data_IF_802234671430
#
_entry.id   IF_802234671430
#
_cell.length_a   1.000
_cell.length_b   1.000
_cell.length_c   1.000
_cell.angle_alpha   90.00
_cell.angle_beta   90.00
_cell.angle_gamma   90.00
#
_symmetry.space_group_name_H-M   'P 1'
#
loop_
_entity.id
_entity.type
_entity.pdbx_description
1 polymer ?
#
# COMPACT_ATOMS: atom_id res chain seq x y z
N UNK A 1 -0.04 67.31 6.64
CA UNK A 1 -0.77 66.12 5.42
C UNK A 1 0.50 65.69 5.02
N UNK A 2 0.79 64.51 5.74
CA UNK A 2 1.99 63.42 4.73
C UNK A 2 1.25 62.35 3.70
N UNK A 3 1.40 62.41 2.38
CA UNK A 3 0.72 61.07 1.67
C UNK A 3 1.32 59.98 1.70
N UNK A 4 0.29 58.79 1.86
CA UNK A 4 0.62 57.50 1.97
C UNK A 4 0.73 56.72 0.72
N UNK A 5 1.91 56.26 -0.35
CA UNK A 5 1.76 56.32 -0.72
C UNK A 5 1.53 54.13 -0.57
N UNK A 6 0.93 53.68 -1.88
CA UNK A 6 0.38 51.82 -1.06
C UNK A 6 1.34 51.01 -1.82
N UNK A 7 1.78 50.21 -0.87
CA UNK A 7 3.06 49.15 -0.77
C UNK A 7 2.27 47.55 -2.38
N UNK A 8 3.09 47.86 -3.00
CA UNK A 8 3.35 46.58 -3.57
C UNK A 8 3.32 45.65 -3.37
N UNK A 9 1.95 45.14 -3.79
CA UNK A 9 1.84 43.44 -3.72
C UNK A 9 2.27 42.62 -4.40
N UNK A 10 3.49 41.65 -3.64
CA UNK A 10 4.04 40.79 -4.80
C UNK A 10 3.91 39.89 -4.92
N UNK A 11 4.13 39.37 -6.21
CA UNK A 11 3.69 38.43 -7.04
C UNK A 11 3.77 37.01 -6.99
N UNK A 12 3.06 35.88 -7.14
CA UNK A 12 3.35 34.73 -6.50
C UNK A 12 4.77 34.11 -7.30
N UNK A 13 5.80 33.93 -6.58
CA UNK A 13 6.90 33.28 -7.10
C UNK A 13 6.40 31.59 -8.16
N UNK A 14 6.09 32.06 -9.36
CA UNK A 14 6.19 30.80 -9.71
C UNK A 14 6.98 29.37 -9.88
N UNK A 15 6.04 28.60 -9.67
CA UNK A 15 6.62 27.14 -8.94
C UNK A 15 7.35 26.63 -10.17
N UNK A 16 8.79 26.08 -10.46
CA UNK A 16 9.76 25.42 -10.95
C UNK A 16 8.85 24.13 -12.20
N UNK A 17 8.28 24.56 -13.19
CA UNK A 17 7.69 23.09 -14.32
C UNK A 17 8.48 22.00 -13.98
N UNK A 18 8.02 20.72 -13.33
CA UNK A 18 8.85 19.85 -13.63
C UNK A 18 9.33 19.53 -14.98
N UNK A 19 10.75 19.13 -14.88
CA UNK A 19 11.76 19.15 -16.22
C UNK A 19 11.22 17.73 -17.00
N UNK A 20 10.08 17.85 -18.08
CA UNK A 20 9.74 16.30 -18.98
C UNK A 20 11.20 15.74 -19.47
N UNK A 21 10.97 14.30 -18.68
CA UNK A 21 12.34 13.24 -19.18
C UNK A 21 12.86 13.10 -21.12
N UNK A 22 13.52 13.40 -21.02
CA UNK A 22 14.30 13.32 -22.35
C UNK A 22 14.31 11.81 -22.88
N UNK A 23 14.25 11.36 -24.07
CA UNK A 23 13.99 10.27 -25.01
C UNK A 23 14.83 9.18 -24.18
N UNK A 24 15.91 9.61 -23.90
CA UNK A 24 16.70 8.82 -23.39
C UNK A 24 16.27 8.10 -22.32
N UNK A 25 15.82 9.02 -20.91
CA UNK A 25 15.24 8.39 -19.90
C UNK A 25 13.89 7.66 -20.28
N UNK A 26 13.29 7.84 -21.52
CA UNK A 26 11.81 7.29 -21.28
C UNK A 26 12.20 5.73 -21.95
N UNK A 27 12.97 6.18 -22.89
CA UNK A 27 13.59 4.40 -23.40
C UNK A 27 14.34 3.40 -21.90
N UNK A 28 14.77 4.53 -21.55
CA UNK A 28 15.47 3.83 -20.28
C UNK A 28 14.49 2.85 -18.92
N UNK A 29 13.50 3.75 -18.56
CA UNK A 29 12.47 3.80 -18.22
C UNK A 29 11.10 2.24 -18.51
N UNK A 30 10.92 2.39 -19.95
CA UNK A 30 10.50 1.26 -20.85
C UNK A 30 11.11 0.57 -21.13
N UNK A 31 12.67 0.38 -21.08
CA UNK A 31 13.21 -0.99 -20.99
C UNK A 31 13.47 -1.43 -19.14
N UNK A 32 13.04 -0.84 -18.34
CA UNK A 32 12.94 -1.40 -16.92
C UNK A 32 11.53 -1.76 -16.69
N UNK A 33 10.33 -1.49 -17.12
CA UNK A 33 9.19 -1.93 -17.39
C UNK A 33 9.25 -3.06 -18.23
N UNK A 34 9.92 -3.07 -19.25
CA UNK A 34 9.64 -4.56 -19.32
C UNK A 34 10.30 -5.41 -18.80
N UNK A 35 11.68 -5.37 -18.30
CA UNK A 35 12.22 -6.16 -17.34
C UNK A 35 11.12 -6.58 -16.09
N UNK A 36 10.72 -5.95 -15.58
CA UNK A 36 9.29 -5.94 -14.80
C UNK A 36 8.53 -6.66 -14.87
N UNK A 37 7.39 -6.93 -15.93
CA UNK A 37 6.68 -7.66 -16.62
C UNK A 37 7.36 -8.56 -16.87
N UNK A 38 8.24 -9.12 -17.75
CA UNK A 38 8.73 -10.29 -17.02
C UNK A 38 9.50 -11.14 -16.14
N UNK A 39 9.50 -10.50 -15.28
CA UNK A 39 10.14 -10.48 -13.85
C UNK A 39 8.62 -11.22 -12.91
N UNK A 40 7.42 -10.01 -13.00
CA UNK A 40 6.18 -10.61 -12.50
C UNK A 40 6.30 -12.15 -13.21
N UNK A 41 5.85 -11.92 -14.38
CA UNK A 41 5.27 -14.11 -15.11
C UNK A 41 6.22 -14.81 -14.81
N UNK A 42 7.49 -14.31 -14.63
CA UNK A 42 8.75 -15.48 -13.99
C UNK A 42 8.16 -15.95 -12.25
N UNK A 43 7.75 -14.66 -11.71
CA UNK A 43 7.82 -14.89 -10.09
C UNK A 43 6.55 -15.66 -10.04
N UNK A 44 5.32 -15.34 -10.90
CA UNK A 44 3.75 -16.29 -10.94
C UNK A 44 4.22 -17.79 -11.36
N UNK A 45 5.62 -18.18 -12.37
CA UNK A 45 5.72 -19.27 -12.33
C UNK A 45 6.48 -20.02 -11.46
N UNK A 46 7.50 -19.58 -11.29
CA UNK A 46 8.12 -19.81 -10.48
C UNK A 46 9.01 -19.68 -9.06
N UNK A 47 8.11 -18.84 -8.31
CA UNK A 47 7.64 -17.98 -7.00
C UNK A 47 9.48 -17.14 -7.19
N UNK A 48 9.73 -16.32 -6.09
CA UNK A 48 10.69 -15.27 -5.69
C UNK A 48 12.03 -16.01 -5.59
N UNK A 49 11.80 -17.46 -5.16
CA UNK A 49 13.15 -18.39 -5.35
C UNK A 49 13.55 -18.87 -6.55
N UNK A 50 12.67 -19.03 -7.70
CA UNK A 50 13.33 -18.65 -9.21
C UNK A 50 13.45 -18.20 -9.83
N UNK A 51 13.29 -16.94 -9.21
CA UNK A 51 13.74 -15.68 -10.50
C UNK A 51 15.39 -15.43 -10.45
N UNK A 52 15.18 -15.14 -12.17
CA UNK A 52 16.51 -15.51 -12.66
C UNK A 52 16.44 -14.09 -13.82
N UNK A 53 17.73 -13.24 -13.71
CA UNK A 53 17.85 -12.43 -14.72
C UNK A 53 18.31 -12.72 -15.88
N UNK A 54 19.03 -13.94 -16.28
CA UNK A 54 19.40 -14.61 -17.52
C UNK A 54 18.03 -15.43 -18.18
N UNK A 55 16.61 -15.84 -17.07
CA UNK A 55 15.55 -16.57 -18.04
C UNK A 55 15.16 -15.03 -18.35
N UNK A 56 15.06 -13.92 -17.44
CA UNK A 56 14.40 -12.93 -18.31
C UNK A 56 14.96 -12.25 -19.29
N UNK A 57 16.40 -11.94 -19.39
CA UNK A 57 17.33 -11.36 -20.80
C UNK A 57 16.42 -12.68 -21.79
N UNK A 58 16.43 -13.58 -21.78
CA UNK A 58 16.35 -15.09 -22.99
C UNK A 58 14.79 -14.48 -23.49
N UNK A 59 13.99 -14.03 -22.06
CA UNK A 59 12.61 -13.90 -23.07
C UNK A 59 12.12 -12.75 -23.07
N UNK A 60 12.89 -11.52 -22.66
CA UNK A 60 13.25 -10.43 -23.60
C UNK A 60 13.67 -9.89 -25.12
N UNK A 61 14.40 -11.32 -25.77
CA UNK A 61 15.10 -11.68 -26.74
C UNK A 61 16.64 -10.90 -26.55
N UNK A 62 17.18 -10.57 -25.23
CA UNK A 62 18.14 -9.66 -25.48
C UNK A 62 19.16 -10.55 -25.04
N UNK A 63 20.49 -10.22 -24.85
CA UNK A 63 21.76 -10.74 -24.25
C UNK A 63 21.82 -10.46 -22.43
N UNK A 64 22.05 -11.00 -21.90
CA UNK A 64 22.01 -11.23 -20.58
C UNK A 64 22.55 -9.56 -20.20
N UNK A 65 23.87 -9.19 -20.70
CA UNK A 65 24.77 -8.10 -20.61
C UNK A 65 24.03 -6.86 -20.61
N UNK A 66 22.94 -7.30 -21.72
CA UNK A 66 22.12 -5.80 -21.70
C UNK A 66 21.31 -5.55 -20.64
N UNK A 67 20.73 -6.29 -20.32
CA UNK A 67 19.57 -6.98 -18.65
C UNK A 67 20.49 -6.14 -17.62
N UNK A 68 21.96 -6.76 -17.24
CA UNK A 68 23.12 -6.52 -16.09
C UNK A 68 22.88 -4.45 -15.89
N UNK A 69 22.98 -4.22 -17.46
CA UNK A 69 23.12 -2.89 -17.42
C UNK A 69 21.74 -1.81 -16.98
N UNK A 70 20.50 -2.49 -16.67
CA UNK A 70 19.31 -1.96 -16.16
C UNK A 70 19.11 -2.57 -14.31
N UNK A 71 19.25 -3.80 -14.13
CA UNK A 71 19.15 -4.57 -13.22
C UNK A 71 20.32 -5.46 -12.76
N UNK A 72 21.21 -4.59 -11.63
CA UNK A 72 22.35 -5.46 -11.42
C UNK A 72 22.52 -6.47 -10.77
N UNK A 73 21.23 -6.77 -10.22
CA UNK A 73 21.19 -8.39 -9.72
C UNK A 73 19.92 -9.16 -9.32
N UNK A 74 19.83 -10.15 -9.13
CA UNK A 74 18.59 -10.32 -8.80
C UNK A 74 17.86 -9.74 -7.35
N UNK A 75 18.49 -9.54 -6.53
CA UNK A 75 17.93 -8.59 -5.46
C UNK A 75 17.63 -7.48 -5.74
N UNK A 76 17.95 -6.84 -6.68
CA UNK A 76 17.71 -5.42 -7.54
C UNK A 76 16.41 -5.90 -7.99
N UNK A 77 16.50 -6.75 -9.03
CA UNK A 77 15.30 -7.55 -9.58
C UNK A 77 13.80 -7.50 -8.25
N UNK A 78 14.02 -8.20 -7.59
CA UNK A 78 13.25 -8.41 -6.22
C UNK A 78 12.71 -6.88 -5.70
N UNK A 79 13.28 -5.85 -6.01
CA UNK A 79 13.43 -4.80 -5.55
C UNK A 79 12.29 -4.29 -5.97
N UNK A 80 12.49 -4.04 -7.45
CA UNK A 80 11.61 -3.44 -8.42
C UNK A 80 10.34 -4.56 -8.15
N UNK A 81 10.20 -5.53 -8.21
CA UNK A 81 8.75 -6.37 -8.14
C UNK A 81 8.56 -5.76 -7.39
N UNK A 82 9.04 -5.83 -5.80
CA UNK A 82 8.17 -4.92 -4.22
C UNK A 82 7.52 -4.09 -4.55
N UNK A 83 8.70 -2.86 -5.34
CA UNK A 83 8.70 -1.47 -5.64
C UNK A 83 6.55 -1.41 -6.08
N UNK A 84 6.83 -2.21 -7.63
CA UNK A 84 6.08 -2.18 -8.67
C UNK A 84 4.51 -2.83 -8.17
N UNK A 85 4.45 -4.08 -7.52
CA UNK A 85 3.24 -4.53 -6.76
C UNK A 85 2.79 -3.43 -5.49
N UNK A 86 3.67 -2.67 -4.53
CA UNK A 86 3.14 -2.04 -3.90
C UNK A 86 2.38 -0.66 -4.27
N UNK A 87 2.96 -0.25 -5.62
CA UNK A 87 2.32 0.68 -6.16
C UNK A 87 1.08 0.16 -6.73
N UNK A 88 1.33 -1.01 -7.67
CA UNK A 88 -0.23 -1.13 -8.06
C UNK A 88 -1.57 -1.64 -6.95
N UNK A 89 -1.20 -2.27 -6.14
CA UNK A 89 -1.87 -2.37 -4.92
C UNK A 89 -2.16 -0.88 -4.57
N UNK A 90 -1.19 -0.21 -4.57
CA UNK A 90 -1.69 1.26 -4.09
C UNK A 90 -2.50 2.35 -4.48
N UNK A 91 -2.08 1.96 -6.11
CA UNK A 91 -3.18 2.59 -7.04
C UNK A 91 -4.94 2.08 -7.21
N UNK A 92 -4.79 0.98 -7.11
CA UNK A 92 -5.82 -0.21 -7.02
C UNK A 92 -7.05 0.79 -5.52
N UNK A 93 -6.58 0.75 -4.21
CA UNK A 93 -7.04 0.88 -3.06
C UNK A 93 -7.38 2.81 -3.57
N UNK A 94 -6.80 3.35 -3.82
CA UNK A 94 -6.51 4.60 -3.97
C UNK A 94 -7.79 5.11 -5.11
N UNK A 95 -7.65 4.17 -6.13
CA UNK A 95 -9.00 4.53 -7.02
C UNK A 95 -10.21 3.96 -6.30
N UNK A 96 -10.45 2.76 -5.64
CA UNK A 96 -11.43 2.21 -5.17
C UNK A 96 -12.26 3.30 -4.01
N UNK A 97 -11.37 3.51 -3.21
CA UNK A 97 -11.92 4.93 -2.11
C UNK A 97 -12.36 6.21 -2.68
N UNK A 98 -11.81 6.55 -3.84
CA UNK A 98 -11.86 8.16 -4.37
C UNK A 98 -13.25 7.58 -4.94
N UNK A 99 -13.26 6.45 -5.32
CA UNK A 99 -15.02 6.01 -5.93
C UNK A 99 -16.34 6.32 -4.91
N UNK A 100 -15.51 6.36 -3.82
CA UNK A 100 -16.61 6.19 -2.20
C UNK A 100 -17.27 7.40 -2.00
N UNK A 101 -18.04 8.69 -1.48
CA UNK A 101 -17.99 9.58 -1.00
C UNK A 101 -17.37 10.07 -0.24
N UNK A 102 -16.84 11.20 0.03
CA UNK A 102 -15.72 11.67 1.25
C UNK A 102 -16.58 11.61 2.10
N UNK A 103 -17.86 11.39 2.33
CA UNK A 103 -18.10 11.44 3.93
C UNK A 103 -18.85 10.57 4.20
N UNK A 104 -18.82 9.31 3.05
CA UNK A 104 -19.02 7.79 4.13
C UNK A 104 -17.70 6.76 4.48
N UNK A 105 -17.13 7.56 5.25
CA UNK A 105 -16.04 6.92 5.84
C UNK A 105 -15.66 5.10 6.06
N UNK A 106 -16.90 4.79 6.58
CA UNK A 106 -17.62 3.05 6.48
C UNK A 106 -17.25 2.98 5.36
N UNK A 107 -18.17 3.03 4.08
CA UNK A 107 -18.38 2.72 3.39
C UNK A 107 -16.20 2.92 2.15
N UNK A 108 -15.61 4.05 2.29
CA UNK A 108 -14.38 4.19 2.20
C UNK A 108 -13.40 2.68 2.76
N UNK A 109 -13.69 2.32 3.93
CA UNK A 109 -13.04 1.35 4.48
C UNK A 109 -13.31 -0.09 4.01
N UNK A 110 -14.44 0.06 3.58
CA UNK A 110 -14.84 -1.07 3.18
C UNK A 110 -14.08 -0.87 1.58
N UNK A 111 -14.42 -0.78 0.93
CA UNK A 111 -13.75 -0.15 -0.43
C UNK A 111 -11.90 -0.53 -0.68
N UNK A 112 -11.02 -0.03 0.64
CA UNK A 112 -9.85 -0.61 0.75
C UNK A 112 -10.15 -1.93 1.03
N UNK A 113 -10.63 -2.05 1.78
CA UNK A 113 -10.34 -3.80 2.08
C UNK A 113 -10.77 -4.96 0.86
N UNK A 114 -11.68 -4.22 0.24
CA UNK A 114 -12.22 -5.20 -0.79
C UNK A 114 -11.38 -4.77 -2.09
N UNK A 115 -10.62 -3.60 -2.35
CA UNK A 115 -9.54 -3.14 -3.13
C UNK A 115 -8.31 -4.36 -2.82
N UNK A 116 -7.93 -4.55 -1.45
CA UNK A 116 -6.84 -5.29 -1.08
C UNK A 116 -7.16 -7.03 -1.66
N UNK A 117 -8.16 -7.35 -0.90
CA UNK A 117 -8.38 -8.67 -1.39
C UNK A 117 -8.79 -8.87 -3.20
N UNK A 118 -9.32 -8.23 -3.48
CA UNK A 118 -9.59 -8.40 -5.38
C UNK A 118 -7.74 -8.06 -6.13
N UNK A 119 -6.92 -7.44 -5.29
CA UNK A 119 -5.81 -7.41 -6.19
C UNK A 119 -4.98 -8.11 -5.66
N UNK A 120 -5.43 -9.07 -4.51
CA UNK A 120 -4.27 -10.18 -4.23
C UNK A 120 -5.05 -11.46 -4.73
N UNK A 121 -6.22 -11.68 -5.08
CA UNK A 121 -6.75 -12.59 -5.57
C UNK A 121 -6.04 -12.63 -7.06
N UNK A 122 -6.08 -11.98 -7.81
CA UNK A 122 -5.18 -11.69 -9.42
C UNK A 122 -4.09 -11.75 -9.44
N UNK A 123 -3.40 -10.97 -8.23
CA UNK A 123 -1.88 -11.23 -8.26
C UNK A 123 -1.19 -11.82 -7.02
N UNK A 124 -1.55 -12.85 -7.15
CA UNK A 124 -1.48 -14.21 -5.93
C UNK A 124 0.04 -13.94 -5.42
N UNK A 125 0.90 -14.23 -6.93
CA UNK A 125 2.50 -14.20 -6.38
C UNK A 125 3.63 -12.96 -6.31
N UNK A 126 2.41 -11.83 -6.94
CA UNK A 126 2.60 -10.62 -6.34
C UNK A 126 2.51 -10.40 -4.93
N UNK A 127 0.82 -11.00 -4.17
CA UNK A 127 0.82 -10.85 -2.97
C UNK A 127 2.30 -12.12 -1.99
N UNK A 128 2.48 -12.65 -2.58
CA UNK A 128 3.40 -13.37 -1.85
C UNK A 128 3.90 -12.80 -2.09
N UNK A 129 4.80 -12.60 -3.02
CA UNK A 129 6.34 -11.30 -2.30
C UNK A 129 6.29 -10.40 -1.17
N UNK A 130 4.83 -9.64 -1.07
CA UNK A 130 5.18 -8.66 -0.64
C UNK A 130 4.29 -8.51 1.02
N UNK A 131 3.60 -10.09 1.06
CA UNK A 131 3.05 -9.98 2.40
C UNK A 131 3.14 -11.97 2.70
N UNK A 132 4.00 -12.38 2.06
CA UNK A 132 4.20 -14.08 2.14
C UNK A 132 5.69 -14.19 3.40
N UNK A 133 6.16 -15.21 2.92
CA UNK A 133 7.53 -15.63 3.71
C UNK A 133 8.12 -14.77 3.00
N UNK A 134 9.44 -14.58 3.77
CA UNK A 134 10.94 -13.85 3.73
C UNK A 134 11.38 -14.57 2.31
N UNK A 135 11.98 -14.16 1.74
CA UNK A 135 13.11 -14.43 0.52
C UNK A 135 14.23 -14.35 1.39
N UNK A 136 14.89 -16.04 1.54
CA UNK A 136 15.98 -16.15 2.30
C UNK A 136 17.46 -15.34 1.00
N UNK A 137 18.12 -14.72 2.04
CA UNK A 137 19.08 -13.66 1.72
C UNK A 137 19.01 -12.51 1.01
N UNK A 138 17.47 -11.98 0.93
CA UNK A 138 17.15 -11.03 0.34
C UNK A 138 16.35 -9.53 1.54
N UNK A 139 17.28 -8.25 1.74
CA UNK A 139 16.75 -7.66 2.64
C UNK A 139 16.83 -6.17 1.68
N UNK A 140 14.90 -6.19 2.01
CA UNK A 140 14.73 -4.64 1.04
C UNK A 140 14.95 -3.55 1.51
N UNK A 141 15.55 -2.67 0.13
CA UNK A 141 16.28 -1.42 0.52
C UNK A 141 15.15 -0.74 1.18
N UNK A 142 15.18 0.26 2.42
CA UNK A 142 14.08 0.88 3.47
C UNK A 142 13.91 1.93 2.41
N UNK A 143 14.79 2.72 2.12
CA UNK A 143 14.92 4.24 1.62
C UNK A 143 14.17 4.08 0.49
N UNK A 144 14.02 2.92 -0.19
CA UNK A 144 13.20 2.88 -1.76
C UNK A 144 11.86 1.74 -1.42
N UNK A 145 11.42 1.10 -0.65
CA UNK A 145 10.52 0.20 -0.65
C UNK A 145 9.46 1.16 0.66
N UNK A 146 9.71 1.88 1.31
CA UNK A 146 9.25 2.17 2.73
C UNK A 146 7.83 2.96 2.37
N UNK A 147 7.84 4.24 1.07
CA UNK A 147 7.35 4.90 0.85
C UNK A 147 6.14 4.05 0.17
N UNK A 148 6.20 3.41 -0.73
CA UNK A 148 5.38 2.58 -1.62
C UNK A 148 4.54 1.74 -0.81
N UNK A 149 5.77 0.84 0.04
CA UNK A 149 4.81 -0.18 0.65
C UNK A 149 3.96 0.09 2.17
N UNK A 150 4.10 1.47 2.15
CA UNK A 150 3.56 2.03 3.51
C UNK A 150 1.90 2.95 2.69
N UNK A 151 1.64 3.04 1.59
CA UNK A 151 0.83 3.87 0.94
C UNK A 151 -1.09 3.01 1.74
N UNK A 152 -0.32 1.90 1.53
CA UNK A 152 -2.57 1.26 1.74
C UNK A 152 -2.71 1.74 3.50
N UNK A 153 -1.74 1.64 4.54
CA UNK A 153 -1.86 1.49 5.75
C UNK A 153 -2.00 3.22 5.96
N UNK A 154 -1.27 4.13 5.41
CA UNK A 154 -1.31 5.69 5.27
C UNK A 154 -3.37 5.83 4.77
N UNK A 155 -3.41 5.10 3.67
CA UNK A 155 -4.52 5.48 3.20
C UNK A 155 -5.82 4.98 4.42
N UNK A 156 -5.61 4.29 4.95
CA UNK A 156 -6.66 3.75 6.49
C UNK A 156 -6.28 4.69 7.08
N UNK A 157 -5.06 5.26 7.69
CA UNK A 157 -4.93 5.46 8.80
C UNK A 157 -5.64 7.47 8.41
N UNK A 158 -5.69 7.74 6.91
CA UNK A 158 -6.25 8.98 6.90
C UNK A 158 -7.93 8.95 6.82
N UNK A 159 -8.36 7.60 6.41
CA UNK A 159 -9.63 7.40 6.44
C UNK A 159 -10.31 8.00 8.20
N UNK A 160 -9.50 7.44 8.79
CA UNK A 160 -9.64 7.40 10.30
C UNK A 160 -9.67 8.85 10.74
N UNK A 161 -8.38 9.25 10.86
CA UNK A 161 -8.59 11.04 10.96
C UNK A 161 -9.19 11.68 10.18
N UNK A 162 -9.72 11.48 9.17
CA UNK A 162 -10.68 12.35 8.47
C UNK A 162 -12.52 11.94 9.41
N UNK A 163 -12.57 10.64 9.72
CA UNK A 163 -14.02 9.96 10.41
C UNK A 163 -13.82 11.09 11.81
N UNK A 164 -12.44 11.21 12.83
CA UNK A 164 -12.43 11.76 13.38
C UNK A 164 -12.41 13.18 13.47
N UNK A 165 -11.94 13.96 12.89
CA UNK A 165 -12.39 15.32 12.71
C UNK A 165 -13.87 15.55 12.25
N UNK A 166 -14.52 14.98 11.52
CA UNK A 166 -15.72 14.91 11.29
C UNK A 166 -17.08 14.32 12.04
N UNK A 167 -16.08 13.98 13.30
CA UNK A 167 -16.78 13.61 14.78
C UNK A 167 -17.83 12.23 14.37
N UNK A 168 -17.49 12.02 13.12
CA UNK A 168 -18.01 10.59 12.76
C UNK A 168 -17.80 9.31 13.48
N UNK A 169 -16.09 9.00 13.74
CA UNK A 169 -15.48 8.22 14.33
C UNK A 169 -16.18 8.00 15.94
N UNK A 170 -16.58 6.37 16.59
CA UNK A 170 -16.94 6.01 17.52
C UNK A 170 -15.65 5.39 18.49
N UNK A 171 -15.07 6.68 19.64
CA UNK A 171 -14.07 7.00 20.22
C UNK A 171 -14.26 5.69 21.50
N UNK A 172 -15.66 5.62 21.75
CA UNK A 172 -15.97 5.17 23.06
C UNK A 172 -16.87 3.62 22.60
N UNK A 173 -16.25 2.50 22.18
CA UNK A 173 -16.36 1.21 21.97
C UNK A 173 -16.46 0.43 22.97
N UNK A 174 -17.64 -0.52 23.14
CA UNK A 174 -17.54 -1.49 24.22
C UNK A 174 -17.48 -2.87 24.07
N UNK A 175 -16.64 -4.07 24.63
CA UNK A 175 -15.71 -3.24 25.92
C UNK A 175 -15.22 -2.40 25.96
N UNK A 176 -14.75 -1.31 26.91
CA UNK A 176 -13.65 -0.64 27.07
C UNK A 176 -12.29 -1.55 26.77
N UNK A 177 -11.41 -1.55 26.03
CA UNK A 177 -9.85 -2.22 26.10
C UNK A 177 -9.04 -1.19 26.92
N UNK A 178 -8.28 -1.02 27.89
CA UNK A 178 -7.28 -0.33 28.39
C UNK A 178 -6.28 -0.44 27.71
N UNK A 179 -5.67 0.68 26.83
CA UNK A 179 -4.41 0.64 26.29
C UNK A 179 -2.99 0.70 27.47
N UNK A 180 -1.99 -0.27 27.72
CA UNK A 180 -1.27 -0.44 28.55
C UNK A 180 -0.25 1.18 28.38
N UNK A 181 0.01 1.73 29.04
CA UNK A 181 1.13 2.97 28.93
C UNK A 181 2.44 2.85 27.31
N UNK A 182 3.06 2.03 27.71
CA UNK A 182 4.21 1.28 26.69
C UNK A 182 3.18 1.72 25.49
N UNK A 183 2.42 1.06 25.16
CA UNK A 183 1.05 0.97 23.84
C UNK A 183 0.69 2.23 23.60
N UNK A 184 0.49 3.02 24.54
CA UNK A 184 -0.28 4.96 24.38
C UNK A 184 0.88 5.06 23.85
N UNK A 185 2.49 5.20 24.50
CA UNK A 185 3.37 6.11 24.25
C UNK A 185 3.54 6.02 22.60
N UNK A 186 3.56 4.65 22.09
CA UNK A 186 4.24 4.13 21.01
C UNK A 186 2.85 4.30 19.41
N UNK A 187 1.43 4.13 20.20
CA UNK A 187 0.52 4.97 19.56
C UNK A 187 0.49 6.66 19.08
N UNK A 188 0.69 7.39 20.42
CA UNK A 188 0.98 8.56 20.27
C UNK A 188 2.01 9.03 19.58
N UNK A 189 3.83 8.22 19.25
CA UNK A 189 4.88 8.58 18.64
C UNK A 189 4.05 8.80 17.07
N UNK A 190 3.36 7.71 16.64
CA UNK A 190 2.93 7.82 15.43
C UNK A 190 1.86 8.32 15.04
N UNK A 191 1.14 9.17 16.31
CA UNK A 191 0.26 10.24 15.83
C UNK A 191 1.10 11.82 15.62
N UNK A 192 2.01 11.94 16.47
CA UNK A 192 2.91 13.02 16.36
C UNK A 192 3.64 12.85 15.23
N UNK A 193 4.06 12.01 14.29
CA UNK A 193 5.00 11.74 13.47
C UNK A 193 4.30 11.88 12.13
N UNK A 194 2.52 11.69 12.11
CA UNK A 194 2.22 11.67 10.74
C UNK A 194 1.12 13.05 11.13
N UNK A 195 0.99 13.71 12.03
CA UNK A 195 0.47 14.99 12.26
C UNK A 195 -1.14 14.53 12.30
N UNK A 196 -1.38 13.56 12.53
CA UNK A 196 -3.13 13.39 12.98
C UNK A 196 -3.69 13.42 14.42
N UNK A 197 -5.17 13.55 14.60
CA UNK A 197 -5.55 13.76 15.83
C UNK A 197 -6.51 12.56 16.05
N UNK A 198 -6.18 11.52 15.63
CA UNK A 198 -7.50 10.07 16.00
C UNK A 198 -6.64 9.92 17.50
N UNK A 199 -7.30 9.47 18.31
CA UNK A 199 -6.92 9.31 19.99
C UNK A 199 -6.22 7.64 19.48
N UNK A 200 -5.45 7.34 20.74
CA UNK A 200 -4.35 6.18 20.41
C UNK A 200 -5.40 5.06 20.58
N UNK A 201 -6.47 5.05 21.59
CA UNK A 201 -7.36 3.50 21.56
C UNK A 201 -8.38 3.62 19.57
N UNK A 202 -8.11 4.42 19.51
CA UNK A 202 -8.65 4.33 17.66
C UNK A 202 -7.66 4.05 16.91
N UNK A 203 -6.66 4.43 16.91
CA UNK A 203 -5.46 4.21 16.44
C UNK A 203 -5.14 2.16 16.51
N UNK A 204 -4.91 2.17 17.94
CA UNK A 204 -4.74 0.46 18.27
C UNK A 204 -6.28 -0.20 17.54
N UNK A 205 -6.96 0.04 17.15
CA UNK A 205 -8.35 -0.41 16.96
C UNK A 205 -8.19 -0.49 15.24
N UNK A 206 -7.48 0.44 14.21
CA UNK A 206 -7.63 0.61 12.98
C UNK A 206 -5.78 -0.10 12.72
N UNK A 207 -4.71 -0.56 13.98
CA UNK A 207 -3.62 -1.62 13.49
C UNK A 207 -4.93 -2.95 13.56
N UNK A 208 -5.41 -3.18 14.75
CA UNK A 208 -6.14 -4.55 14.34
C UNK A 208 -7.31 -5.02 12.95
N UNK A 209 -7.93 -3.99 12.77
CA UNK A 209 -8.58 -3.64 11.52
C UNK A 209 -7.30 -4.13 10.45
N UNK A 210 -6.50 -3.55 10.21
CA UNK A 210 -5.37 -3.54 9.16
C UNK A 210 -5.33 -4.97 9.42
N UNK A 211 -4.62 -5.44 10.54
CA UNK A 211 -4.09 -6.56 10.23
C UNK A 211 -4.94 -8.31 10.49
N UNK A 212 -6.13 -7.40 10.39
CA UNK A 212 -7.39 -8.45 10.30
C UNK A 212 -7.63 -8.91 8.83
N UNK A 213 -7.05 -7.47 8.27
CA UNK A 213 -7.99 -7.61 6.62
C UNK A 213 -6.54 -8.39 5.82
N UNK A 214 -5.33 -8.25 6.10
CA UNK A 214 -4.83 -9.11 5.89
C UNK A 214 -4.30 -10.26 5.97
N UNK A 215 -5.05 -10.42 7.28
CA UNK A 215 -4.73 -12.07 7.57
C UNK A 215 -5.98 -12.41 6.73
N UNK A 216 -7.03 -12.43 7.04
CA UNK A 216 -8.37 -12.57 6.29
C UNK A 216 -8.05 -12.74 4.31
N UNK A 217 -7.14 -11.86 3.75
CA UNK A 217 -6.54 -12.41 2.65
C UNK A 217 -5.69 -13.01 2.73
N UNK A 218 -4.49 -13.49 3.04
CA UNK A 218 -3.73 -14.10 3.78
C UNK A 218 -4.04 -15.53 3.56
N UNK A 219 -4.86 -15.85 4.60
CA UNK A 219 -6.07 -17.33 4.66
C UNK A 219 -6.54 -17.85 3.55
N UNK A 220 -7.30 -16.53 2.66
CA UNK A 220 -7.60 -17.16 1.61
C UNK A 220 -6.64 -17.49 0.12
N UNK A 221 -5.32 -16.64 -0.07
CA UNK A 221 -4.57 -16.42 -1.07
C UNK A 221 -4.02 -17.78 -0.91
N UNK A 222 -3.21 -18.30 0.36
CA UNK A 222 -2.74 -19.36 0.56
C UNK A 222 -3.51 -20.92 0.73
N UNK A 223 -4.70 -20.57 0.66
CA UNK A 223 -5.24 -21.34 0.79
C UNK A 223 -5.56 -22.59 2.27
N UNK A 224 -5.23 -21.61 3.13
CA UNK A 224 -5.70 -21.79 4.38
C UNK A 224 -6.87 -22.40 4.86
N UNK A 225 -8.44 -21.46 4.19
CA UNK A 225 -9.57 -21.81 4.36
C UNK A 225 -9.80 -23.31 4.17
N UNK A 226 -8.96 -23.89 3.57
CA UNK A 226 -9.03 -25.65 2.66
C UNK A 226 -10.21 -25.15 1.26
N UNK A 227 -10.10 -26.36 0.83
CA UNK A 227 -10.81 -26.06 -0.89
C UNK A 227 -12.33 -25.64 -0.28
N UNK A 228 -13.26 -26.60 0.24
CA UNK A 228 -14.51 -27.16 0.33
C UNK A 228 -15.26 -26.28 2.04
N UNK A 229 -14.40 -25.93 2.55
CA UNK A 229 -14.81 -25.30 3.82
C UNK A 229 -15.98 -24.16 3.61
N UNK A 230 -15.63 -23.21 2.80
CA UNK A 230 -16.42 -22.20 2.65
C UNK A 230 -16.52 -21.88 1.13
N UNK A 231 -17.95 -22.41 0.59
CA UNK A 231 -18.49 -21.88 -0.48
C UNK A 231 -18.66 -20.31 -1.24
N UNK A 232 -19.13 -19.91 0.10
CA UNK A 232 -19.34 -17.91 0.31
C UNK A 232 -18.17 -17.05 0.59
N UNK A 233 -17.18 -17.47 0.08
CA UNK A 233 -16.45 -16.75 0.37
C UNK A 233 -16.04 -14.87 0.06
N UNK A 234 -17.04 -14.94 -0.75
CA UNK A 234 -17.13 -12.84 -0.98
C UNK A 234 -18.05 -12.85 0.49
N UNK A 235 -19.05 -13.40 0.88
CA UNK A 235 -19.92 -13.04 1.68
C UNK A 235 -19.05 -13.00 2.74
N UNK A 236 -18.59 -14.00 3.40
CA UNK A 236 -17.87 -14.40 4.16
C UNK A 236 -16.62 -12.76 4.37
N UNK A 237 -15.78 -12.74 3.72
CA UNK A 237 -15.31 -11.33 3.94
C UNK A 237 -15.69 -10.09 3.83
N UNK A 238 -16.85 -9.39 3.10
CA UNK A 238 -17.84 -8.98 3.52
C UNK A 238 -18.57 -8.81 4.85
N UNK A 239 -18.59 -9.82 5.34
CA UNK A 239 -19.33 -10.04 6.79
C UNK A 239 -18.00 -9.84 7.81
N UNK A 240 -17.08 -10.06 7.12
CA UNK A 240 -15.32 -9.78 7.89
C UNK A 240 -14.82 -8.15 8.41
N UNK A 241 -15.36 -7.23 7.18
CA UNK A 241 -15.35 -6.21 6.98
C UNK A 241 -16.36 -5.54 7.64
N UNK A 242 -17.54 -5.54 7.90
CA UNK A 242 -18.50 -5.02 8.44
C UNK A 242 -18.24 -5.39 9.85
N UNK A 243 -18.08 -6.25 10.77
CA UNK A 243 -17.31 -6.38 11.95
C UNK A 243 -16.26 -5.79 12.36
N UNK A 244 -15.04 -5.73 10.94
CA UNK A 244 -14.16 -4.77 11.82
C UNK A 244 -14.68 -3.25 12.10
N UNK A 245 -15.77 -3.17 10.89
CA UNK A 245 -15.87 -1.40 10.78
C UNK A 245 -16.54 -1.25 11.91
N UNK A 246 -17.59 -1.83 12.90
CA UNK A 246 -18.19 -1.45 14.17
C UNK A 246 -17.01 -1.84 14.98
N UNK A 247 -16.03 -2.69 14.99
CA UNK A 247 -14.93 -2.67 15.99
C UNK A 247 -14.12 -1.39 15.87
N UNK A 248 -14.05 -1.59 14.85
CA UNK A 248 -12.94 0.21 14.31
C UNK A 248 -13.90 1.91 14.93
N UNK A 249 -15.21 1.48 15.11
CA UNK A 249 -16.05 2.59 15.44
C UNK A 249 -16.32 3.78 14.39
N UNK A 250 -16.18 2.88 13.01
CA UNK A 250 -16.64 3.66 11.52
C UNK A 250 -17.96 3.23 11.33
#
# INVERSE_FOLDING_TARGET
>A
MPSTAPSAEAAPKAQPKAKQPTPRERARAQTIADIVRIGREHLALHGAAGLSLRAVARDLGVVSSAVYRYVESRDELLTLLLIDGYNELGDEVDAAVAAVPENDFAGQFRALGKAVRAWALKEPASYALLFGSPVPGYQAPGERTTVPGTRVIFRLVSIFDAAHRAGALETAVSPAVVIPPALAADMGNIRTELGIKVPESALARGVLAWTSIFGAVSFEVFGQYGRDTFSARDELFEHQLLVLQGMAGL
#
